data_IF_773404590676
#
_entry.id   IF_773404590676
#
_cell.length_a   1.000
_cell.length_b   1.000
_cell.length_c   1.000
_cell.angle_alpha   90.00
_cell.angle_beta   90.00
_cell.angle_gamma   90.00
#
_symmetry.space_group_name_H-M   'P 1'
#
loop_
_entity.id
_entity.type
_entity.pdbx_description
1 polymer ?
#
# COMPACT_ATOMS: atom_id res chain seq x y z
N UNK A 1 20.97 -65.27 9.36
CA UNK A 1 20.19 -64.39 9.30
C UNK A 1 19.99 -63.45 10.65
N UNK A 2 19.16 -62.20 10.39
CA UNK A 2 19.78 -61.15 11.34
C UNK A 2 18.80 -61.19 12.49
N UNK A 3 19.06 -60.51 13.69
CA UNK A 3 18.43 -59.29 14.14
C UNK A 3 17.93 -59.36 15.72
N UNK A 4 18.74 -58.95 16.80
CA UNK A 4 17.85 -58.31 17.73
C UNK A 4 19.40 -57.08 18.43
N UNK A 5 18.85 -55.93 19.15
CA UNK A 5 19.40 -54.64 18.95
C UNK A 5 20.17 -54.79 20.58
N UNK A 6 21.43 -53.97 20.12
CA UNK A 6 22.27 -53.39 21.91
C UNK A 6 22.18 -51.73 21.37
N UNK A 7 22.14 -51.34 21.99
CA UNK A 7 22.63 -49.84 22.49
C UNK A 7 24.29 -49.86 22.77
N UNK A 8 25.00 -48.26 22.51
CA UNK A 8 25.84 -48.03 23.25
C UNK A 8 26.26 -46.63 23.41
N UNK A 9 25.84 -46.19 24.69
CA UNK A 9 26.36 -45.05 25.24
C UNK A 9 27.81 -44.51 24.43
N UNK A 10 27.75 -43.47 24.06
CA UNK A 10 29.25 -42.95 23.87
C UNK A 10 29.67 -41.64 24.68
N UNK A 11 30.00 -41.29 25.74
CA UNK A 11 30.50 -40.31 26.98
C UNK A 11 31.61 -39.32 25.87
N UNK A 12 31.41 -38.68 25.85
CA UNK A 12 31.93 -36.86 25.76
C UNK A 12 32.95 -36.61 26.64
N UNK A 13 34.12 -36.10 26.99
CA UNK A 13 34.97 -35.52 27.74
C UNK A 13 35.23 -34.73 27.34
N UNK A 14 34.99 -33.13 27.59
CA UNK A 14 35.12 -32.25 27.19
C UNK A 14 36.99 -31.42 27.30
N UNK A 15 37.96 -30.99 26.59
CA UNK A 15 38.92 -30.79 27.45
C UNK A 15 39.44 -28.83 26.58
N UNK A 16 39.00 -28.30 27.50
CA UNK A 16 39.30 -26.94 26.69
C UNK A 16 40.80 -26.96 26.74
N UNK A 17 41.38 -26.31 25.47
CA UNK A 17 42.80 -26.08 25.29
C UNK A 17 43.23 -24.66 25.28
N UNK A 18 43.84 -23.95 26.25
CA UNK A 18 44.38 -22.71 26.32
C UNK A 18 45.42 -22.17 25.39
N UNK A 19 45.76 -21.27 24.82
CA UNK A 19 46.97 -20.97 24.13
C UNK A 19 47.96 -20.94 23.43
N UNK A 20 48.56 -21.30 22.30
CA UNK A 20 50.15 -21.30 22.52
C UNK A 20 50.63 -20.01 21.70
N UNK A 21 51.49 -19.14 21.53
CA UNK A 21 52.10 -18.97 20.43
C UNK A 21 53.07 -19.16 19.55
N UNK A 22 53.53 -18.50 18.55
CA UNK A 22 54.54 -19.06 17.51
C UNK A 22 54.26 -20.05 16.42
N UNK A 23 53.54 -19.24 15.16
CA UNK A 23 54.14 -20.12 14.24
C UNK A 23 54.36 -19.11 12.95
N UNK A 24 55.44 -18.36 13.19
CA UNK A 24 55.75 -17.66 11.51
C UNK A 24 56.16 -18.67 10.51
N UNK A 25 55.44 -18.53 9.38
CA UNK A 25 56.52 -18.26 8.40
C UNK A 25 56.46 -18.19 7.20
N UNK A 26 56.70 -17.48 6.08
CA UNK A 26 56.38 -17.26 5.06
C UNK A 26 55.45 -17.53 3.63
N UNK A 27 54.87 -16.09 3.37
CA UNK A 27 55.07 -16.06 1.55
C UNK A 27 55.68 -14.41 1.29
N UNK A 28 56.44 -14.06 1.06
CA UNK A 28 56.29 -12.95 0.29
C UNK A 28 56.06 -12.77 -1.12
N UNK A 29 55.09 -12.43 -1.43
CA UNK A 29 55.88 -10.82 -2.28
C UNK A 29 54.40 -9.95 -2.97
N UNK A 30 53.69 -8.70 -2.46
CA UNK A 30 54.86 -7.34 -3.10
C UNK A 30 53.52 -6.45 -2.18
N UNK A 31 54.26 -5.56 -1.31
CA UNK A 31 54.02 -4.10 -1.23
C UNK A 31 54.20 -3.20 -2.42
N UNK A 32 53.13 -3.12 -2.99
CA UNK A 32 52.99 -1.67 -3.63
C UNK A 32 51.05 -1.04 -3.82
N UNK A 33 50.81 -0.33 -3.18
CA UNK A 33 50.33 0.60 -3.80
C UNK A 33 49.26 0.76 -2.54
N UNK A 34 49.57 1.72 -1.93
CA UNK A 34 48.93 2.78 -0.67
C UNK A 34 47.80 3.08 -1.58
N UNK A 35 46.64 3.16 -1.22
CA UNK A 35 45.83 4.84 -0.98
C UNK A 35 45.00 5.47 -2.68
N UNK A 36 43.96 4.69 -2.75
CA UNK A 36 42.83 5.21 -3.27
C UNK A 36 41.61 5.01 -2.36
N UNK A 37 40.86 6.11 -1.90
CA UNK A 37 39.92 6.73 -1.64
C UNK A 37 38.40 5.50 -0.81
N UNK A 38 38.88 5.13 0.44
CA UNK A 38 37.26 4.91 1.24
C UNK A 38 37.11 5.81 1.61
N UNK A 39 36.03 6.69 0.96
CA UNK A 39 35.38 8.08 1.55
C UNK A 39 33.81 7.27 1.80
N UNK A 40 33.99 6.59 2.89
CA UNK A 40 32.48 6.13 3.22
C UNK A 40 31.50 6.91 3.17
N UNK A 41 30.33 7.26 2.31
CA UNK A 41 29.14 8.00 2.05
C UNK A 41 28.31 6.92 3.16
N UNK A 42 28.20 7.75 4.19
CA UNK A 42 27.17 7.50 5.62
C UNK A 42 26.08 7.30 5.42
N UNK A 43 25.24 8.04 4.15
CA UNK A 43 23.78 7.30 3.76
C UNK A 43 23.70 6.30 2.96
N UNK A 44 24.69 5.74 2.23
CA UNK A 44 24.44 4.30 1.69
C UNK A 44 24.90 3.43 2.70
N UNK A 45 25.19 3.18 3.69
CA UNK A 45 25.35 2.23 4.68
C UNK A 45 24.15 2.02 5.12
N UNK A 46 23.13 3.31 5.37
CA UNK A 46 21.94 3.28 6.39
C UNK A 46 20.94 2.68 5.30
N UNK A 47 20.90 2.64 3.80
CA UNK A 47 19.93 1.70 3.39
C UNK A 47 20.73 0.45 3.05
N UNK A 48 21.64 0.43 3.21
CA UNK A 48 21.80 -1.08 2.94
C UNK A 48 21.88 -2.24 4.40
N UNK A 49 22.14 -1.54 5.74
CA UNK A 49 21.82 -2.00 7.23
C UNK A 49 20.35 -2.26 6.91
N UNK A 50 19.62 -0.72 6.16
CA UNK A 50 18.35 -1.38 6.45
C UNK A 50 17.70 -2.33 5.25
N UNK A 51 18.14 -2.81 4.78
CA UNK A 51 17.39 -3.89 4.03
C UNK A 51 17.58 -4.88 4.44
N UNK A 52 19.15 -5.20 5.19
CA UNK A 52 19.70 -6.39 5.58
C UNK A 52 18.67 -6.58 6.90
N UNK A 53 18.20 -5.50 7.91
CA UNK A 53 18.00 -5.94 8.82
C UNK A 53 16.08 -6.11 8.82
N UNK A 54 15.34 -5.31 8.03
CA UNK A 54 13.89 -5.05 7.97
C UNK A 54 13.21 -5.69 6.50
N UNK A 55 14.21 -5.97 5.55
CA UNK A 55 13.83 -7.25 4.51
C UNK A 55 13.57 -8.23 4.56
N UNK A 56 13.91 -8.93 5.96
CA UNK A 56 13.42 -10.36 6.29
C UNK A 56 12.42 -10.32 6.85
N UNK A 57 11.55 -9.35 7.45
CA UNK A 57 10.38 -9.27 8.15
C UNK A 57 8.88 -9.75 7.71
N UNK A 58 9.26 -10.08 6.36
CA UNK A 58 8.31 -10.45 5.44
C UNK A 58 7.65 -11.73 5.77
N UNK A 59 8.11 -12.62 6.72
CA UNK A 59 8.16 -13.99 7.06
C UNK A 59 7.31 -13.94 7.91
N UNK A 60 6.15 -14.24 8.03
CA UNK A 60 5.11 -14.36 9.15
C UNK A 60 5.33 -15.78 9.87
N UNK A 61 6.21 -16.03 10.61
CA UNK A 61 6.07 -17.40 10.80
C UNK A 61 4.87 -17.38 12.18
N UNK A 62 3.83 -18.12 11.40
CA UNK A 62 2.63 -18.48 12.37
C UNK A 62 3.08 -19.87 13.24
N UNK A 63 4.08 -20.44 13.29
CA UNK A 63 4.58 -21.52 13.87
C UNK A 63 4.55 -21.62 15.91
N UNK A 64 3.35 -21.48 16.14
CA UNK A 64 3.62 -21.93 17.53
C UNK A 64 4.57 -22.76 17.79
N UNK A 65 6.14 -22.92 17.92
CA UNK A 65 6.83 -24.30 18.35
C UNK A 65 6.58 -23.81 19.38
N UNK A 66 6.30 -24.70 20.20
CA UNK A 66 6.63 -25.25 21.93
C UNK A 66 7.74 -25.32 22.06
N UNK A 67 8.49 -24.81 23.24
CA UNK A 67 9.79 -25.04 23.46
C UNK A 67 9.81 -26.37 23.55
N UNK A 68 10.75 -27.43 23.19
CA UNK A 68 11.25 -28.63 23.81
C UNK A 68 12.32 -28.37 24.30
N UNK A 69 12.42 -28.56 25.63
CA UNK A 69 13.08 -28.87 26.66
C UNK A 69 14.49 -29.77 26.62
N UNK A 70 15.31 -28.97 25.58
CA UNK A 70 16.53 -29.45 25.23
C UNK A 70 17.83 -28.49 24.75
N UNK A 71 17.46 -27.35 24.89
CA UNK A 71 18.58 -26.37 24.75
C UNK A 71 19.57 -25.84 26.39
N UNK A 72 19.55 -26.39 27.28
CA UNK A 72 20.73 -26.19 28.52
C UNK A 72 21.87 -26.50 27.82
N UNK A 73 22.13 -25.96 27.42
CA UNK A 73 24.36 -25.72 27.60
C UNK A 73 24.53 -24.57 29.08
N UNK A 74 25.68 -25.28 29.52
CA UNK A 74 25.62 -24.62 31.13
C UNK A 74 27.36 -23.80 30.59
N UNK A 75 26.75 -22.29 30.79
CA UNK A 75 27.73 -21.38 30.17
C UNK A 75 28.41 -21.21 31.34
N UNK A 76 29.47 -21.97 31.86
CA UNK A 76 30.07 -21.43 33.06
C UNK A 76 31.44 -21.56 32.05
N UNK A 77 31.93 -19.86 31.79
CA UNK A 77 32.60 -19.13 31.68
C UNK A 77 32.97 -17.99 32.38
N UNK A 78 33.26 -18.27 33.86
CA UNK A 78 33.64 -16.83 34.67
C UNK A 78 35.20 -16.39 34.46
N UNK A 79 34.86 -15.15 33.71
CA UNK A 79 36.50 -14.17 33.73
C UNK A 79 37.06 -13.60 35.54
N UNK A 80 37.92 -14.52 35.93
CA UNK A 80 38.39 -14.12 37.54
C UNK A 80 38.95 -12.10 37.27
N UNK A 81 38.42 -11.71 38.28
CA UNK A 81 39.14 -10.76 38.62
C UNK A 81 39.01 -8.95 38.31
N UNK A 82 37.86 -8.71 38.61
CA UNK A 82 36.99 -7.35 39.29
C UNK A 82 36.39 -7.14 40.45
N UNK A 83 36.02 -6.64 41.71
CA UNK A 83 35.27 -6.64 42.27
C UNK A 83 34.36 -5.56 41.93
N UNK A 84 32.80 -6.63 42.38
CA UNK A 84 31.64 -5.95 42.29
C UNK A 84 31.83 -4.80 43.22
N UNK A 85 31.71 -3.16 42.69
CA UNK A 85 31.40 -2.47 44.01
C UNK A 85 29.72 -2.22 43.76
N UNK A 86 29.28 -2.75 44.89
CA UNK A 86 28.01 -2.29 45.56
C UNK A 86 27.55 -1.11 45.64
N UNK A 87 27.49 -0.23 45.38
CA UNK A 87 26.77 1.02 45.65
C UNK A 87 25.44 0.70 46.16
N UNK A 88 25.58 1.11 47.32
CA UNK A 88 24.05 1.13 48.52
C UNK A 88 23.44 2.65 47.98
N UNK A 89 22.09 2.42 47.28
CA UNK A 89 21.36 3.46 47.12
C UNK A 89 20.64 4.03 48.40
N UNK A 90 21.05 5.22 48.89
CA UNK A 90 21.14 6.16 49.80
C UNK A 90 19.71 7.21 49.09
N UNK A 91 18.36 6.84 49.53
CA UNK A 91 17.61 8.11 49.66
C UNK A 91 17.95 9.52 49.37
N UNK A 92 17.74 10.29 48.81
CA UNK A 92 18.01 12.02 48.70
C UNK A 92 17.17 12.67 49.94
N UNK A 93 17.03 13.05 50.99
CA UNK A 93 15.66 13.37 51.65
C UNK A 93 15.97 14.68 50.60
N UNK A 94 13.99 15.36 50.11
CA UNK A 94 14.08 16.42 49.84
C UNK A 94 13.73 17.03 48.50
N UNK A 95 13.19 15.89 47.48
CA UNK A 95 12.51 16.07 46.16
C UNK A 95 11.09 15.59 45.99
N UNK A 96 10.65 16.74 46.55
CA UNK A 96 9.45 17.02 46.42
C UNK A 96 8.81 16.98 44.83
N UNK A 97 8.43 15.73 44.25
CA UNK A 97 7.58 15.94 43.05
C UNK A 97 6.37 16.29 43.20
N UNK A 98 6.43 17.94 42.65
CA UNK A 98 5.02 18.29 42.25
C UNK A 98 4.20 17.28 41.11
N UNK A 99 3.20 16.78 41.65
CA UNK A 99 2.05 15.79 40.93
C UNK A 99 1.11 17.09 40.23
N UNK A 100 1.65 17.47 39.27
CA UNK A 100 0.40 18.27 38.37
C UNK A 100 -0.99 17.09 38.07
N UNK A 101 -1.75 18.10 38.84
CA UNK A 101 -2.69 17.94 38.19
C UNK A 101 -3.44 16.78 37.07
N UNK A 102 -3.64 15.80 37.01
CA UNK A 102 -4.59 15.13 35.91
C UNK A 102 -5.82 16.03 35.31
N UNK A 103 -6.77 16.49 36.17
CA UNK A 103 -8.63 17.39 35.88
C UNK A 103 -8.39 18.25 34.77
N UNK A 104 -7.18 18.51 34.13
CA UNK A 104 -7.77 18.73 32.72
C UNK A 104 -7.02 18.66 31.06
N UNK A 105 -7.23 17.59 30.72
CA UNK A 105 -7.47 16.83 29.55
C UNK A 105 -8.61 16.13 29.13
N UNK A 106 -9.68 16.08 29.49
CA UNK A 106 -10.29 15.04 29.26
C UNK A 106 -11.78 15.65 28.17
N UNK A 107 -11.85 16.91 27.84
CA UNK A 107 -12.56 17.56 26.87
C UNK A 107 -12.10 18.29 25.89
N UNK A 108 -10.75 18.38 25.81
CA UNK A 108 -10.29 18.70 23.98
C UNK A 108 -10.32 17.68 23.41
N UNK A 109 -10.14 16.17 24.03
CA UNK A 109 -10.22 15.00 22.72
C UNK A 109 -11.67 14.45 22.34
N UNK A 110 -12.78 14.91 22.16
CA UNK A 110 -13.61 14.94 21.50
C UNK A 110 -14.12 15.99 20.32
N UNK A 111 -13.83 17.06 20.23
CA UNK A 111 -13.80 18.32 19.46
C UNK A 111 -13.51 17.70 18.26
N UNK A 112 -12.24 17.31 17.81
CA UNK A 112 -11.76 16.81 16.57
C UNK A 112 -11.52 15.54 15.79
N UNK A 113 -12.50 14.56 16.67
CA UNK A 113 -12.70 13.48 15.97
C UNK A 113 -14.12 13.56 15.42
N UNK A 114 -15.06 14.85 15.15
CA UNK A 114 -15.90 14.83 14.93
C UNK A 114 -15.73 15.73 13.85
N UNK A 115 -14.71 16.24 13.93
CA UNK A 115 -14.98 17.25 12.33
C UNK A 115 -14.14 16.78 11.16
N UNK A 116 -13.45 15.64 11.17
CA UNK A 116 -12.72 15.19 10.54
C UNK A 116 -13.18 14.04 9.58
N UNK A 117 -14.93 14.08 9.67
CA UNK A 117 -16.03 13.14 9.43
C UNK A 117 -16.32 13.90 7.75
N UNK A 118 -16.14 14.77 7.38
CA UNK A 118 -17.24 15.54 6.50
C UNK A 118 -16.79 16.37 5.36
N UNK A 119 -14.97 15.92 5.01
CA UNK A 119 -15.11 16.14 3.16
C UNK A 119 -14.46 14.93 2.98
N UNK A 120 -14.52 13.80 2.80
CA UNK A 120 -14.76 13.07 1.82
C UNK A 120 -15.82 13.66 1.07
N UNK A 121 -15.22 13.79 -0.69
CA UNK A 121 -16.17 14.29 -1.46
C UNK A 121 -17.15 12.87 -1.58
N UNK A 122 -18.25 12.95 -0.65
CA UNK A 122 -19.39 12.08 -0.55
C UNK A 122 -19.53 11.95 -2.75
N UNK A 123 -19.26 10.45 -3.23
CA UNK A 123 -19.94 10.10 -3.97
C UNK A 123 -21.17 9.94 -4.15
N UNK A 124 -21.80 10.94 -4.42
CA UNK A 124 -23.14 10.59 -4.05
C UNK A 124 -23.86 10.11 -4.67
N UNK A 125 -24.54 9.02 -4.19
CA UNK A 125 -25.14 7.70 -5.08
C UNK A 125 -25.79 8.75 -5.94
N UNK A 126 -25.81 8.36 -7.68
CA UNK A 126 -26.72 9.03 -8.27
C UNK A 126 -28.22 8.50 -8.38
N UNK A 127 -29.49 8.93 -8.45
CA UNK A 127 -30.36 8.00 -8.51
C UNK A 127 -30.60 8.37 -10.32
N UNK A 128 -31.13 7.14 -10.47
CA UNK A 128 -31.86 6.96 -11.94
C UNK A 128 -33.16 6.24 -11.96
N UNK A 129 -34.06 7.19 -12.34
CA UNK A 129 -35.54 6.51 -12.56
C UNK A 129 -36.09 5.72 -14.21
N UNK A 130 -36.55 4.52 -13.78
CA UNK A 130 -37.08 4.11 -14.75
C UNK A 130 -38.55 3.94 -14.59
N UNK A 131 -39.63 4.20 -15.70
CA UNK A 131 -40.68 4.53 -15.93
C UNK A 131 -41.31 3.00 -16.19
N UNK A 132 -42.00 2.06 -15.13
CA UNK A 132 -42.49 0.61 -15.67
C UNK A 132 -44.12 1.32 -16.04
N UNK A 133 -44.51 0.53 -17.60
CA UNK A 133 -45.88 0.76 -17.90
C UNK A 133 -46.00 1.69 -18.35
N UNK A 134 -47.76 2.29 -17.96
CA UNK A 134 -48.47 3.62 -18.32
C UNK A 134 -49.54 3.10 -19.07
N UNK A 135 -50.20 4.20 -19.08
CA UNK A 135 -51.59 4.36 -20.33
C UNK A 135 -51.48 5.39 -21.12
N UNK A 136 -51.71 5.22 -22.69
CA UNK A 136 -51.85 6.08 -23.23
C UNK A 136 -53.36 6.11 -23.55
N UNK A 137 -53.85 7.61 -24.25
CA UNK A 137 -55.18 7.80 -24.20
C UNK A 137 -55.41 7.58 -25.84
N UNK A 138 -54.98 6.54 -26.45
CA UNK A 138 -54.99 5.96 -27.80
C UNK A 138 -56.45 5.48 -27.76
N UNK A 139 -57.34 6.13 -27.39
CA UNK A 139 -59.02 5.35 -27.93
C UNK A 139 -58.37 4.83 -29.13
N UNK A 140 -59.11 3.78 -29.56
CA UNK A 140 -59.80 3.03 -30.28
C UNK A 140 -60.86 3.38 -30.05
N UNK A 141 -61.74 2.70 -31.07
CA UNK A 141 -63.66 2.95 -31.18
C UNK A 141 -64.25 2.55 -30.19
N UNK A 142 -63.71 2.14 -28.68
CA UNK A 142 -64.49 1.58 -28.12
C UNK A 142 -63.86 2.19 -26.71
N UNK A 143 -62.30 3.26 -26.57
CA UNK A 143 -62.62 4.16 -25.48
C UNK A 143 -61.77 3.70 -24.46
N UNK A 144 -60.83 2.60 -24.46
CA UNK A 144 -60.13 2.44 -23.29
C UNK A 144 -58.89 2.64 -23.58
N UNK A 145 -58.24 2.86 -22.47
CA UNK A 145 -56.69 3.06 -22.11
C UNK A 145 -56.16 1.78 -22.33
N UNK A 146 -54.97 1.89 -22.83
CA UNK A 146 -54.39 0.58 -23.13
C UNK A 146 -53.33 0.88 -22.55
N UNK A 147 -52.75 -0.35 -21.59
CA UNK A 147 -51.33 -0.46 -20.84
C UNK A 147 -49.89 -0.59 -21.88
N UNK A 148 -49.40 -0.19 -21.72
CA UNK A 148 -48.04 0.54 -22.30
C UNK A 148 -46.68 -0.62 -21.96
N UNK A 149 -46.53 -1.91 -22.17
CA UNK A 149 -45.96 -2.84 -22.08
C UNK A 149 -44.20 -2.91 -22.24
N UNK A 150 -44.03 -1.17 -21.54
CA UNK A 150 -41.99 -1.14 -21.27
C UNK A 150 -42.04 -0.62 -20.79
N UNK A 151 -40.46 -0.64 -20.10
CA UNK A 151 -39.63 0.19 -19.14
C UNK A 151 -38.75 1.19 -19.98
N UNK A 152 -38.70 2.18 -19.53
CA UNK A 152 -38.71 3.52 -19.99
C UNK A 152 -37.56 4.26 -18.86
N UNK A 153 -36.52 4.72 -19.38
CA UNK A 153 -35.59 3.99 -20.71
C UNK A 153 -35.51 2.38 -19.99
N UNK A 154 -35.66 1.20 -21.27
CA UNK A 154 -35.54 -0.01 -20.86
C UNK A 154 -33.82 -0.48 -20.47
N UNK A 155 -32.75 0.28 -21.55
CA UNK A 155 -31.19 0.28 -20.70
C UNK A 155 -30.47 1.20 -20.31
N UNK A 156 -30.77 1.28 -19.53
CA UNK A 156 -29.54 2.32 -18.48
C UNK A 156 -28.05 1.59 -18.17
N UNK A 157 -26.96 3.41 -18.51
CA UNK A 157 -25.41 2.70 -17.92
C UNK A 157 -25.37 3.63 -16.53
N UNK A 158 -25.29 2.99 -16.07
CA UNK A 158 -24.40 3.57 -14.29
C UNK A 158 -23.21 3.32 -13.75
N UNK A 159 -22.89 4.08 -12.47
CA UNK A 159 -21.49 3.26 -11.98
C UNK A 159 -21.70 2.37 -10.98
N UNK A 160 -20.68 1.83 -10.61
CA UNK A 160 -21.32 1.22 -9.36
C UNK A 160 -21.40 2.15 -8.25
N UNK A 161 -22.06 1.78 -7.32
CA UNK A 161 -22.15 2.40 -5.84
C UNK A 161 -23.63 3.34 -6.17
N UNK A 162 -24.62 3.59 -7.51
CA UNK A 162 -25.45 4.51 -7.70
C UNK A 162 -27.09 3.75 -7.71
N UNK A 163 -27.72 3.97 -7.51
CA UNK A 163 -29.37 3.40 -7.45
C UNK A 163 -30.12 3.86 -8.92
N UNK A 164 -30.99 2.56 -8.99
CA UNK A 164 -32.50 2.73 -10.28
C UNK A 164 -33.49 2.79 -9.11
N UNK A 165 -34.58 3.69 -9.38
CA UNK A 165 -35.90 3.71 -8.97
C UNK A 165 -36.70 3.75 -10.07
N UNK A 166 -37.37 2.41 -9.89
CA UNK A 166 -38.19 1.77 -10.84
C UNK A 166 -39.87 2.36 -10.25
N UNK A 167 -40.60 3.02 -11.50
CA UNK A 167 -41.98 3.25 -10.45
C UNK A 167 -42.75 3.18 -11.81
N UNK A 168 -44.02 2.42 -11.56
CA UNK A 168 -44.54 2.26 -11.92
C UNK A 168 -46.29 3.26 -12.49
N UNK A 169 -46.27 3.32 -13.49
CA UNK A 169 -47.11 4.61 -13.97
C UNK A 169 -48.28 3.79 -14.71
N UNK A 170 -48.70 2.69 -14.52
CA UNK A 170 -49.98 2.14 -14.99
C UNK A 170 -50.07 0.81 -15.45
N UNK A 171 -51.16 0.02 -15.31
CA UNK A 171 -51.06 -1.80 -15.49
C UNK A 171 -50.56 -2.70 -14.66
N UNK A 172 -50.71 -3.89 -14.74
CA UNK A 172 -49.95 -4.62 -13.93
C UNK A 172 -48.88 -4.86 -14.10
N UNK A 173 -47.57 -4.63 -13.35
CA UNK A 173 -46.23 -4.80 -13.71
C UNK A 173 -45.02 -4.96 -12.25
N UNK A 174 -44.42 -6.26 -12.72
CA UNK A 174 -43.28 -6.18 -11.98
C UNK A 174 -41.67 -5.57 -13.08
N UNK A 175 -40.37 -5.91 -11.90
CA UNK A 175 -39.28 -6.03 -12.10
C UNK A 175 -38.59 -7.14 -11.46
N UNK A 176 -38.22 -7.93 -12.34
CA UNK A 176 -37.30 -9.34 -11.99
C UNK A 176 -36.13 -9.26 -12.57
N UNK A 177 -35.65 -9.23 -11.80
CA UNK A 177 -33.53 -9.76 -12.14
C UNK A 177 -33.58 -11.14 -13.40
N UNK A 178 -32.77 -10.82 -14.29
CA UNK A 178 -32.79 -12.31 -15.05
C UNK A 178 -31.51 -13.02 -14.35
N UNK A 179 -31.08 -12.80 -12.98
CA UNK A 179 -30.09 -13.32 -12.23
C UNK A 179 -30.83 -13.48 -11.12
N UNK A 180 -31.71 -14.60 -11.09
CA UNK A 180 -32.12 -15.56 -9.57
C UNK A 180 -31.82 -15.25 -8.54
N UNK A 181 -32.55 -14.80 -7.54
CA UNK A 181 -32.29 -14.01 -6.44
C UNK A 181 -31.78 -12.49 -6.32
N UNK A 182 -31.41 -11.80 -7.76
CA UNK A 182 -30.87 -10.29 -7.05
C UNK A 182 -32.01 -9.84 -6.59
N UNK A 183 -32.88 -9.89 -7.31
CA UNK A 183 -34.00 -8.81 -6.81
C UNK A 183 -35.36 -9.33 -8.08
N UNK A 184 -36.57 -9.03 -7.66
CA UNK A 184 -38.09 -9.29 -8.07
C UNK A 184 -39.06 -8.09 -7.15
N UNK A 185 -39.44 -7.19 -7.88
CA UNK A 185 -40.42 -6.10 -7.39
C UNK A 185 -41.19 -5.66 -7.54
N UNK A 186 -42.39 -5.18 -7.28
CA UNK A 186 -43.25 -4.08 -7.64
C UNK A 186 -44.08 -3.48 -5.81
N UNK A 187 -44.97 -3.66 -5.46
CA UNK A 187 -45.30 -3.04 -3.77
C UNK A 187 -44.08 -3.24 -2.49
N UNK A 188 -42.77 -3.42 -3.26
CA UNK A 188 -41.53 -3.73 -2.44
C UNK A 188 -40.90 -5.08 -3.16
N UNK A 189 -40.06 -5.39 -2.78
CA UNK A 189 -39.26 -6.54 -3.39
C UNK A 189 -39.10 -7.80 -2.47
N UNK A 190 -39.23 -9.02 -3.14
CA UNK A 190 -39.09 -10.28 -2.19
C UNK A 190 -37.94 -10.01 -1.17
N UNK A 191 -38.47 -10.50 -0.35
CA UNK A 191 -37.74 -10.45 1.16
C UNK A 191 -37.67 -9.09 1.52
N UNK A 192 -38.12 -8.06 1.21
CA UNK A 192 -37.73 -7.05 1.77
C UNK A 192 -39.27 -5.81 1.24
N UNK A 193 -40.04 -5.98 1.89
CA UNK A 193 -41.20 -5.32 2.23
C UNK A 193 -42.57 -5.50 0.89
N UNK A 194 -42.37 -6.55 0.23
CA UNK A 194 -43.18 -7.04 -0.98
C UNK A 194 -42.70 -8.29 -1.34
N UNK A 195 -43.68 -8.97 -2.05
CA UNK A 195 -44.16 -10.22 -2.70
C UNK A 195 -43.61 -10.51 -4.11
N UNK A 196 -42.45 -9.64 -4.85
CA UNK A 196 -42.35 -9.22 -6.22
C UNK A 196 -43.33 -9.25 -7.00
N UNK A 197 -44.75 -9.43 -6.71
CA UNK A 197 -45.96 -10.35 -7.78
C UNK A 197 -46.27 -9.02 -8.58
N UNK A 198 -46.46 -9.19 -10.04
CA UNK A 198 -47.02 -8.04 -10.93
C UNK A 198 -48.18 -7.48 -9.45
N UNK A 199 -48.29 -6.33 -9.92
CA UNK A 199 -49.43 -5.29 -9.49
C UNK A 199 -49.50 -3.48 -10.11
N UNK A 200 -50.23 -3.05 -9.72
CA UNK A 200 -50.44 -1.62 -10.36
C UNK A 200 -49.63 -0.67 -9.11
N UNK A 201 -49.72 0.63 -9.23
CA UNK A 201 -49.36 1.77 -8.65
C UNK A 201 -48.09 1.72 -7.51
N UNK A 202 -46.79 1.03 -7.64
CA UNK A 202 -45.35 1.31 -7.10
C UNK A 202 -44.59 1.72 -7.05
N UNK A 203 -43.57 1.99 -6.87
CA UNK A 203 -41.83 2.69 -6.64
C UNK A 203 -41.22 2.40 -5.26
N UNK A 204 -40.36 1.62 -6.05
CA UNK A 204 -39.26 1.02 -5.84
C UNK A 204 -37.71 1.28 -5.54
N UNK A 205 -36.71 1.43 -5.22
CA UNK A 205 -34.94 1.63 -5.41
C UNK A 205 -34.76 0.97 -4.89
N UNK A 206 -33.07 0.06 -5.97
CA UNK A 206 -32.07 -0.54 -5.87
C UNK A 206 -31.34 -0.12 -5.90
N UNK A 207 -30.66 -0.64 -5.04
CA UNK A 207 -28.90 -0.07 -5.37
C UNK A 207 -27.95 -1.14 -5.80
N UNK A 208 -27.20 -0.48 -6.96
CA UNK A 208 -26.24 -1.47 -7.66
C UNK A 208 -24.89 -1.03 -7.36
N UNK A 209 -23.68 -1.92 -6.58
CA UNK A 209 -23.10 -1.60 -6.05
C UNK A 209 -21.63 -2.53 -6.39
N UNK A 210 -21.77 -3.53 -7.40
CA UNK A 210 -20.85 -4.19 -8.42
C UNK A 210 -21.26 -4.10 -9.86
N UNK A 211 -19.82 -3.91 -10.21
CA UNK A 211 -19.73 -4.02 -11.85
C UNK A 211 -20.00 -5.04 -12.73
N UNK A 212 -21.15 -4.85 -13.66
CA UNK A 212 -21.98 -6.02 -14.25
C UNK A 212 -22.92 -5.30 -15.89
N UNK A 213 -23.55 -6.35 -15.78
CA UNK A 213 -24.60 -6.31 -16.79
C UNK A 213 -25.67 -7.27 -16.44
N UNK A 214 -26.93 -6.37 -16.23
CA UNK A 214 -27.78 -7.19 -15.27
C UNK A 214 -28.83 -7.18 -16.32
N UNK A 215 -29.46 -7.86 -16.34
CA UNK A 215 -30.83 -8.16 -17.16
C UNK A 215 -31.87 -7.98 -16.14
N UNK A 216 -33.34 -7.52 -16.74
CA UNK A 216 -34.17 -7.76 -16.26
C UNK A 216 -35.63 -7.56 -17.02
N UNK A 217 -36.53 -8.09 -16.45
CA UNK A 217 -37.69 -8.42 -17.02
C UNK A 217 -39.17 -8.28 -16.14
N UNK A 218 -40.29 -7.96 -17.07
CA UNK A 218 -41.64 -8.21 -16.24
C UNK A 218 -42.16 -9.51 -16.55
N UNK A 219 -42.22 -10.03 -15.35
CA UNK A 219 -42.51 -11.24 -15.46
C UNK A 219 -43.61 -11.78 -16.36
N UNK A 220 -45.15 -11.32 -16.06
CA UNK A 220 -46.07 -11.06 -17.11
C UNK A 220 -45.98 -10.76 -18.30
N UNK A 221 -45.18 -9.89 -18.75
CA UNK A 221 -45.06 -9.41 -20.03
C UNK A 221 -43.54 -10.12 -20.73
N UNK A 222 -42.97 -10.62 -19.92
CA UNK A 222 -41.76 -11.35 -20.98
C UNK A 222 -41.80 -11.49 -22.11
N UNK A 223 -43.15 -12.69 -22.17
CA UNK A 223 -43.12 -13.46 -24.29
C UNK A 223 -43.62 -12.27 -24.77
N UNK A 224 -44.01 -11.10 -24.41
CA UNK A 224 -44.14 -9.68 -25.23
C UNK A 224 -42.65 -8.97 -25.69
N UNK A 225 -41.73 -9.30 -24.34
CA UNK A 225 -40.60 -8.73 -25.02
C UNK A 225 -40.73 -7.80 -24.13
N UNK A 226 -41.25 -7.04 -22.95
CA UNK A 226 -40.93 -6.30 -21.80
C UNK A 226 -39.70 -6.71 -20.84
N UNK A 227 -38.76 -5.93 -21.50
CA UNK A 227 -37.44 -6.29 -21.12
C UNK A 227 -36.12 -4.82 -20.73
N UNK A 228 -35.25 -5.26 -20.10
CA UNK A 228 -34.05 -3.98 -20.06
C UNK A 228 -33.38 -4.75 -19.62
N UNK A 229 -32.14 -3.54 -19.62
CA UNK A 229 -30.78 -3.97 -19.32
C UNK A 229 -30.22 -2.79 -18.37
N UNK A 230 -29.40 -3.20 -16.90
CA UNK A 230 -28.69 -1.50 -16.24
C UNK A 230 -27.52 -2.53 -16.20
N UNK A 231 -26.40 -2.17 -17.06
CA UNK A 231 -24.89 -1.81 -17.40
C UNK A 231 -24.44 -1.07 -16.03
N UNK A 232 -23.20 -1.26 -15.44
CA UNK A 232 -23.02 -0.81 -14.03
C UNK A 232 -21.71 -1.08 -14.71
N UNK A 233 -21.09 0.25 -15.09
CA UNK A 233 -19.52 0.63 -14.55
C UNK A 233 -18.72 0.29 -13.39
N UNK A 234 -17.64 -0.06 -13.32
CA UNK A 234 -16.96 0.32 -11.98
C UNK A 234 -17.12 1.62 -11.69
N UNK A 235 -16.89 1.79 -10.54
CA UNK A 235 -17.10 2.69 -9.85
C UNK A 235 -15.78 3.11 -9.94
N UNK A 236 -15.33 4.54 -10.16
CA UNK A 236 -13.71 5.19 -9.88
C UNK A 236 -12.99 4.67 -9.19
N UNK A 237 -12.00 4.08 -9.26
CA UNK A 237 -11.22 3.69 -8.38
C UNK A 237 -10.77 5.02 -8.21
N UNK A 238 -10.44 5.13 -6.75
CA UNK A 238 -9.90 6.19 -5.99
C UNK A 238 -7.92 5.95 -6.71
N UNK A 239 -7.75 6.70 -7.30
CA UNK A 239 -6.49 6.72 -7.86
C UNK A 239 -5.45 6.75 -6.98
N UNK A 240 -4.42 5.76 -6.54
CA UNK A 240 -3.57 6.70 -5.34
C UNK A 240 -3.56 7.50 -5.57
N UNK A 241 -3.35 8.41 -4.61
CA UNK A 241 -2.59 9.67 -4.24
C UNK A 241 -1.13 9.88 -4.12
N UNK A 242 -0.13 10.69 -4.56
CA UNK A 242 0.89 11.09 -3.83
C UNK A 242 0.68 11.94 -2.18
N UNK A 243 1.08 11.15 -1.22
CA UNK A 243 0.92 12.27 0.44
C UNK A 243 2.12 12.11 1.06
N UNK A 244 2.09 13.28 1.64
CA UNK A 244 3.25 13.29 2.70
C UNK A 244 3.79 11.36 3.20
N UNK A 245 2.71 10.39 3.48
CA UNK A 245 2.63 9.30 3.92
C UNK A 245 3.96 8.83 2.50
N UNK A 246 4.38 8.93 1.43
CA UNK A 246 4.99 8.23 0.75
C UNK A 246 6.52 8.31 0.82
N UNK A 247 6.58 9.37 2.13
CA UNK A 247 7.87 10.13 2.38
C UNK A 247 8.60 8.81 3.08
N UNK A 248 9.80 8.20 2.47
CA UNK A 248 10.59 7.52 3.04
C UNK A 248 11.89 6.44 2.03
N UNK A 249 12.34 5.36 2.19
CA UNK A 249 13.51 4.49 1.60
C UNK A 249 12.82 3.61 0.70
N UNK A 250 12.75 3.28 -0.32
CA UNK A 250 12.24 2.43 -1.14
C UNK A 250 13.22 1.86 -2.21
N UNK A 251 12.56 0.32 -2.93
CA UNK A 251 14.41 -0.11 -3.44
C UNK A 251 13.12 -1.30 -4.42
N UNK A 252 14.03 -1.78 -5.22
CA UNK A 252 13.52 -3.01 -5.70
C UNK A 252 14.26 -4.83 -4.66
N UNK A 253 13.39 -5.40 -4.63
CA UNK A 253 13.85 -6.41 -3.87
C UNK A 253 15.25 -7.51 -4.28
N UNK A 254 14.81 -7.74 -5.28
CA UNK A 254 15.16 -8.64 -6.48
C UNK A 254 16.53 -7.72 -6.67
N UNK A 255 16.99 -6.46 -6.51
CA UNK A 255 18.03 -5.57 -7.13
C UNK A 255 18.47 -5.48 -5.88
N UNK A 256 18.28 -5.66 -4.80
CA UNK A 256 18.82 -5.08 -3.21
C UNK A 256 20.57 -4.24 -3.56
N UNK A 257 20.23 -3.47 -2.61
CA UNK A 257 22.22 -3.00 -2.62
C UNK A 257 21.99 -1.40 -3.33
N UNK A 258 21.18 -0.92 -4.49
CA UNK A 258 20.86 0.52 -4.42
C UNK A 258 19.18 1.17 -4.48
N UNK A 259 19.15 2.35 -4.39
CA UNK A 259 17.47 2.22 -4.07
C UNK A 259 17.28 3.90 -4.15
N UNK A 260 16.40 3.88 -3.61
CA UNK A 260 15.69 5.69 -3.55
C UNK A 260 15.59 6.48 -2.42
N UNK A 261 15.57 7.14 -1.57
CA UNK A 261 14.97 8.15 -1.04
C UNK A 261 14.02 8.95 -1.18
N UNK A 262 12.78 9.02 -1.10
CA UNK A 262 11.60 9.99 -2.07
C UNK A 262 11.36 10.85 -0.62
N UNK A 263 10.65 12.49 -1.08
CA UNK A 263 10.84 13.16 -0.02
C UNK A 263 8.86 14.03 -0.36
N UNK A 264 7.76 13.66 0.24
CA UNK A 264 7.41 14.77 -0.39
C UNK A 264 7.02 15.96 0.65
N UNK A 265 7.15 17.10 0.09
CA UNK A 265 8.29 18.64 0.21
C UNK A 265 6.29 19.35 0.41
N UNK A 266 6.52 20.62 1.31
CA UNK A 266 5.40 21.69 0.65
C UNK A 266 5.86 22.10 -0.40
N UNK A 267 4.56 22.64 -1.36
CA UNK A 267 4.50 23.43 -1.89
C UNK A 267 4.05 22.55 -3.73
N UNK A 268 3.90 21.23 -3.16
CA UNK A 268 3.34 20.07 -4.00
C UNK A 268 5.07 19.60 -4.34
N UNK A 269 6.36 19.89 -4.31
CA UNK A 269 7.54 19.49 -4.36
C UNK A 269 7.71 18.02 -4.39
N UNK A 270 8.16 16.94 -5.51
CA UNK A 270 9.02 15.81 -5.26
C UNK A 270 9.78 15.71 -5.05
N UNK A 271 10.67 15.02 -4.05
CA UNK A 271 12.14 15.48 -4.19
C UNK A 271 12.76 13.60 -4.07
N UNK A 272 13.56 13.43 -5.03
CA UNK A 272 13.91 12.11 -5.18
C UNK A 272 15.28 12.22 -4.58
N UNK A 273 16.28 11.10 -4.51
CA UNK A 273 17.80 10.55 -4.07
C UNK A 273 17.81 9.46 -4.89
N UNK A 274 18.63 9.10 -5.71
CA UNK A 274 18.87 7.55 -6.13
C UNK A 274 20.49 7.14 -5.76
N UNK A 275 20.25 6.25 -5.46
CA UNK A 275 21.74 5.87 -5.19
C UNK A 275 21.70 4.56 -5.85
N UNK A 276 22.32 4.74 -7.06
CA UNK A 276 23.08 3.58 -7.58
C UNK A 276 24.47 3.41 -8.17
N UNK A 277 24.75 2.57 -9.18
CA UNK A 277 25.73 2.73 -9.76
C UNK A 277 26.16 2.85 -11.15
N UNK A 278 27.19 3.18 -11.72
CA UNK A 278 27.09 3.62 -13.12
C UNK A 278 27.79 2.07 -14.15
N UNK A 279 28.11 2.40 -15.31
CA UNK A 279 28.24 0.88 -15.71
C UNK A 279 29.55 0.82 -15.91
N UNK A 280 30.20 0.99 -14.89
CA UNK A 280 31.81 0.39 -14.42
C UNK A 280 31.74 0.15 -12.98
N UNK A 281 30.24 -0.14 -12.44
CA UNK A 281 30.22 -0.31 -11.07
C UNK A 281 30.73 0.76 -10.02
N UNK A 282 30.57 1.57 -10.09
CA UNK A 282 31.20 2.85 -9.87
C UNK A 282 29.87 3.48 -8.97
N UNK A 283 30.20 4.23 -7.83
CA UNK A 283 28.74 4.45 -7.08
C UNK A 283 28.38 5.80 -8.19
N UNK A 284 27.41 5.81 -8.29
CA UNK A 284 26.32 7.51 -9.00
C UNK A 284 25.48 7.66 -8.36
N UNK A 285 25.23 8.83 -7.96
CA UNK A 285 24.50 9.71 -7.03
C UNK A 285 23.58 10.29 -7.59
N UNK A 286 22.36 10.47 -8.22
CA UNK A 286 21.41 10.84 -8.83
C UNK A 286 20.45 12.05 -7.97
N UNK A 287 20.13 12.98 -7.80
CA UNK A 287 19.00 13.73 -7.24
C UNK A 287 18.60 15.02 -7.97
N UNK A 288 16.90 15.08 -7.74
CA UNK A 288 16.62 15.92 -8.12
C UNK A 288 15.17 15.89 -7.93
N UNK A 289 14.47 17.37 -8.11
CA UNK A 289 12.99 17.84 -7.85
C UNK A 289 11.88 17.60 -8.80
N UNK A 290 10.76 17.50 -8.57
CA UNK A 290 9.84 17.30 -9.71
C UNK A 290 9.61 18.50 -10.58
N UNK A 291 9.61 18.86 -11.94
CA UNK A 291 9.48 19.57 -13.03
C UNK A 291 8.01 19.67 -12.69
N UNK A 292 7.53 20.73 -11.93
CA UNK A 292 5.82 21.34 -12.02
C UNK A 292 5.01 20.83 -11.11
N UNK A 293 5.73 19.92 -9.96
CA UNK A 293 4.99 19.24 -8.95
C UNK A 293 4.32 17.95 -9.35
N UNK A 294 3.69 17.38 -8.41
CA UNK A 294 3.50 15.91 -9.11
C UNK A 294 2.25 15.84 -8.93
N UNK A 295 1.24 14.66 -9.69
CA UNK A 295 -0.69 14.86 -9.39
C UNK A 295 -0.64 13.37 -9.91
N UNK A 296 -1.95 12.96 -8.69
CA UNK A 296 -2.30 11.43 -8.52
C UNK A 296 -1.38 10.57 -8.52
N UNK A 297 -1.11 9.67 -8.57
CA UNK A 297 0.18 8.72 -7.99
C UNK A 297 1.30 8.62 -8.99
N UNK A 298 1.75 9.70 -9.64
CA UNK A 298 2.62 10.51 -10.38
C UNK A 298 3.56 11.33 -9.80
N UNK A 299 5.22 11.16 -10.34
CA UNK A 299 5.97 12.00 -9.75
C UNK A 299 6.81 11.86 -11.11
N UNK A 300 7.06 12.87 -11.80
CA UNK A 300 8.27 13.08 -12.05
C UNK A 300 9.70 13.94 -12.20
N UNK A 301 10.76 13.36 -12.07
CA UNK A 301 11.79 14.29 -11.18
C UNK A 301 13.06 14.22 -12.40
N UNK A 302 13.59 16.07 -12.31
CA UNK A 302 14.35 15.92 -13.30
C UNK A 302 15.61 15.48 -12.30
N UNK A 303 16.48 14.68 -13.11
CA UNK A 303 18.09 14.02 -12.13
C UNK A 303 19.01 14.92 -12.60
N UNK A 304 20.04 15.22 -11.37
CA UNK A 304 21.33 15.96 -11.62
C UNK A 304 22.42 14.78 -11.49
N UNK A 305 23.38 14.88 -11.42
CA UNK A 305 24.66 14.37 -10.97
C UNK A 305 25.63 15.14 -10.75
N UNK A 306 26.02 14.99 -9.67
CA UNK A 306 27.02 15.98 -9.28
C UNK A 306 28.43 15.34 -8.29
N UNK A 307 29.49 16.06 -8.83
CA UNK A 307 31.02 15.46 -9.05
C UNK A 307 31.95 16.63 -8.78
N UNK A 308 32.89 15.91 -8.57
CA UNK A 308 33.95 17.34 -7.88
C UNK A 308 34.20 17.31 -6.80
N UNK A 309 33.45 16.77 -6.28
CA UNK A 309 33.18 17.14 -4.33
C UNK A 309 34.31 16.66 -3.99
N UNK A 310 34.97 16.89 -2.88
CA UNK A 310 36.07 15.78 -2.41
C UNK A 310 35.41 16.15 -0.63
N UNK A 311 36.06 15.52 0.56
CA UNK A 311 35.89 14.97 1.49
C UNK A 311 36.38 16.44 2.18
N UNK A 312 35.27 16.70 3.45
CA UNK A 312 35.76 17.80 4.12
C UNK A 312 36.92 18.43 4.60
N UNK A 313 37.95 19.65 3.99
CA UNK A 313 37.08 20.57 3.64
C UNK A 313 36.95 20.60 1.77
N UNK A 314 35.61 20.85 1.93
CA UNK A 314 34.92 21.05 0.12
C UNK A 314 35.58 22.28 -0.35
N UNK A 315 36.26 22.00 -1.60
CA UNK A 315 36.37 23.59 -2.29
C UNK A 315 34.96 23.50 -3.14
N UNK A 316 34.26 24.89 -3.19
CA UNK A 316 32.31 24.63 -4.07
C UNK A 316 33.36 24.93 -5.28
N UNK A 317 34.02 25.13 -5.85
CA UNK A 317 34.48 25.81 -7.19
C UNK A 317 34.61 24.32 -8.11
N UNK A 318 34.87 23.55 -7.19
CA UNK A 318 35.15 21.98 -8.10
C UNK A 318 34.25 20.98 -8.52
N UNK A 319 32.99 21.61 -7.23
CA UNK A 319 31.57 20.96 -7.59
C UNK A 319 31.38 21.80 -8.74
N UNK A 320 30.79 20.02 -9.53
CA UNK A 320 29.98 20.18 -11.29
C UNK A 320 28.46 19.52 -10.82
N UNK A 321 27.75 19.95 -11.53
CA UNK A 321 26.43 19.39 -11.40
C UNK A 321 25.80 20.03 -13.00
N UNK A 322 25.39 18.69 -13.72
CA UNK A 322 25.02 17.79 -15.15
C UNK A 322 23.94 17.19 -15.12
N UNK A 323 23.34 17.79 -15.67
CA UNK A 323 21.94 17.27 -15.92
C UNK A 323 21.94 15.20 -16.44
N UNK A 324 21.18 14.54 -15.88
CA UNK A 324 21.34 12.79 -16.10
C UNK A 324 20.68 12.71 -16.52
N UNK A 325 19.06 13.17 -16.77
CA UNK A 325 17.63 12.74 -17.42
C UNK A 325 17.11 12.79 -16.77
N UNK A 326 15.62 12.14 -16.72
CA UNK A 326 14.44 12.09 -15.58
C UNK A 326 14.33 10.83 -15.09
N UNK A 327 13.09 10.81 -14.29
CA UNK A 327 12.99 9.84 -13.53
C UNK A 327 11.51 9.64 -12.64
N UNK A 328 10.61 8.86 -13.69
CA UNK A 328 8.92 9.05 -13.24
C UNK A 328 9.01 7.56 -11.74
N UNK A 329 8.16 8.62 -10.89
CA UNK A 329 7.57 7.26 -10.17
C UNK A 329 6.47 7.34 -9.96
N UNK A 330 5.55 6.14 -10.30
CA UNK A 330 4.00 5.46 -10.22
C UNK A 330 3.98 4.62 -9.59
N UNK A 331 2.68 5.35 -8.31
CA UNK A 331 2.78 4.31 -6.82
C UNK A 331 1.36 3.45 -6.93
N UNK A 332 1.43 2.04 -6.40
CA UNK A 332 -0.08 1.82 -7.10
C UNK A 332 -0.87 1.82 -5.01
N UNK A 333 0.19 1.57 -4.17
CA UNK A 333 -0.44 1.71 -3.13
C UNK A 333 0.94 2.10 -2.24
N UNK A 334 0.68 2.25 -0.62
CA UNK A 334 1.20 2.60 0.26
C UNK A 334 2.60 1.80 0.37
N UNK A 335 2.88 0.68 -0.11
CA UNK A 335 4.04 0.29 0.00
C UNK A 335 4.81 -0.26 -1.66
N UNK A 336 3.78 -0.27 -2.83
CA UNK A 336 4.19 -0.31 -4.02
C UNK A 336 4.36 0.36 -4.83
N UNK A 337 4.99 0.49 -6.10
CA UNK A 337 5.22 1.18 -7.07
C UNK A 337 6.08 0.95 -8.26
N UNK A 338 6.42 1.71 -9.07
CA UNK A 338 6.85 1.35 -10.31
C UNK A 338 8.22 2.49 -10.96
N UNK A 339 9.30 2.61 -10.47
CA UNK A 339 10.43 3.41 -11.26
C UNK A 339 10.84 3.47 -12.77
N UNK A 340 10.95 4.65 -13.02
CA UNK A 340 11.22 4.43 -14.77
C UNK A 340 11.89 5.81 -15.00
N UNK A 341 13.11 4.99 -15.51
CA UNK A 341 14.27 6.14 -16.18
C UNK A 341 14.23 6.37 -17.65
N UNK A 342 14.61 7.54 -17.69
CA UNK A 342 15.38 7.99 -19.19
C UNK A 342 16.10 9.17 -18.70
N UNK A 343 17.98 8.38 -19.71
CA UNK A 343 18.94 8.97 -19.45
C UNK A 343 18.89 10.18 -20.36
N UNK A 344 18.91 11.22 -20.36
CA UNK A 344 19.28 11.98 -21.18
C UNK A 344 20.97 12.12 -21.43
N UNK A 345 22.01 11.15 -20.93
CA UNK A 345 23.48 11.16 -21.46
C UNK A 345 23.78 10.43 -21.80
N UNK A 346 24.68 9.85 -22.73
CA UNK A 346 25.01 8.85 -23.49
C UNK A 346 25.62 7.46 -22.36
N UNK A 347 25.79 6.44 -22.77
CA UNK A 347 25.66 4.85 -22.44
C UNK A 347 25.24 4.07 -20.80
N UNK A 348 24.02 5.16 -20.61
CA UNK A 348 22.73 4.69 -19.94
C UNK A 348 21.58 4.39 -20.55
N UNK A 349 21.14 2.93 -20.46
CA UNK A 349 19.78 2.68 -21.09
C UNK A 349 18.66 2.76 -20.06
N UNK A 350 17.34 4.23 -20.79
CA UNK A 350 16.60 3.83 -20.13
C UNK A 350 15.59 2.33 -19.76
N UNK A 351 15.22 2.38 -18.50
CA UNK A 351 14.43 0.99 -18.09
C UNK A 351 12.97 1.20 -17.27
N UNK A 352 12.66 0.52 -16.59
CA UNK A 352 11.73 0.18 -15.62
C UNK A 352 12.37 -0.91 -14.63
N UNK A 353 11.64 -0.16 -13.09
CA UNK A 353 11.51 -1.53 -12.36
C UNK A 353 10.67 -1.69 -10.66
N UNK A 354 9.90 -2.58 -10.74
CA UNK A 354 8.87 -2.54 -9.04
C UNK A 354 9.71 -2.18 -8.18
N UNK A 355 9.40 -1.43 -7.51
CA UNK A 355 9.73 -0.89 -6.01
C UNK A 355 8.69 -1.30 -5.02
N UNK A 356 9.17 -1.38 -3.79
CA UNK A 356 8.68 -1.73 -2.55
C UNK A 356 9.23 -0.60 -1.34
N UNK A 357 8.54 -0.33 -0.39
CA UNK A 357 8.75 0.81 0.56
C UNK A 357 9.75 -0.10 1.46
N UNK A 358 10.50 0.71 1.88
CA UNK A 358 11.51 -0.02 3.11
C UNK A 358 11.36 0.56 4.41
N UNK A 359 11.44 2.22 4.33
CA UNK A 359 11.18 2.76 5.54
C UNK A 359 9.80 3.65 5.40
N UNK A 360 9.36 3.83 6.77
CA UNK A 360 8.15 5.02 6.36
C UNK A 360 8.66 6.19 7.54
N UNK A 361 8.10 7.27 7.70
CA UNK A 361 7.94 8.30 8.47
C UNK A 361 7.36 7.90 9.59
N UNK A 362 7.27 7.78 10.26
CA UNK A 362 6.37 8.02 11.63
C UNK A 362 5.65 8.94 12.22
N UNK A 363 4.36 8.90 12.13
CA UNK A 363 3.46 9.49 12.20
C UNK A 363 2.72 10.77 10.47
N UNK A 364 3.51 10.03 9.74
CA UNK A 364 2.58 10.27 8.39
C UNK A 364 2.12 8.90 7.76
N UNK A 365 0.83 8.91 8.00
CA UNK A 365 -0.22 8.26 7.54
C UNK A 365 -0.45 7.72 5.73
N UNK A 366 -0.36 6.63 5.46
CA UNK A 366 -0.26 6.53 3.95
C UNK A 366 -2.27 7.00 3.90
N UNK A 367 -2.35 7.62 2.71
CA UNK A 367 -3.88 7.19 2.25
C UNK A 367 -4.91 5.87 2.26
#
# INVERSE_FOLDING_TARGET
MAGRRQQRRIQWRHRCRQSDPDHGRNLSTTRSDQDRALAVGHAHFHLQRLQQRYGDLDSVDTGVHRRNDADQAPDQCQRPGLPVMNVPSRPIPGATVRTRSTIMNAMMRWTLAVLLVLVAPGVWSKDYTVSVGGMTDSGGYYGGSTDVLMFQPANITINAGDTVTFTNMGGTHNVASDTPGLFRCANGCDGSGGSGTPAAGWTVTIPFNTAGTFGYHCELHVGMGMRGTITVNPAPQATFAITPGITGSWYNPDQSGHGFNLEVLPNNVFLAYWYVFDTSGKNLWLGGVSNGSFSGNSATVNLTQTTGGTYPPLDPTKVVRTAWGTLTFAFSDCNTGTATWTPGVVGFPSGTMPIKRLTGVSGLACP
#
